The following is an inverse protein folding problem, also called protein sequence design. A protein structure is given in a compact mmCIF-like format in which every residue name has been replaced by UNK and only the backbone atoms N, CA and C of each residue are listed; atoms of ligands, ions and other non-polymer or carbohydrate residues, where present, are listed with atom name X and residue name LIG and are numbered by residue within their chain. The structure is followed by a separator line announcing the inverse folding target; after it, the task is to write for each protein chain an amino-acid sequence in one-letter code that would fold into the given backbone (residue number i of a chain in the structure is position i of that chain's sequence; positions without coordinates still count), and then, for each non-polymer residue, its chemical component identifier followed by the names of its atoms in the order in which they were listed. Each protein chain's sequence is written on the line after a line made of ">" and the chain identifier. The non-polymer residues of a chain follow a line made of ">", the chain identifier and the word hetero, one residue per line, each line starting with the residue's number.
data_IF_148973001343
#
_entry.id   IF_148973001343
#
_cell.length_a   1.000
_cell.length_b   1.000
_cell.length_c   1.000
_cell.angle_alpha   90.00
_cell.angle_beta   90.00
_cell.angle_gamma   90.00
#
_symmetry.space_group_name_H-M   'P 1'
#
loop_
_entity.id
_entity.type
_entity.pdbx_description
1 polymer ?
#
# COMPACT_ATOMS: atom_id res chain seq x y z
N UNK A 1 -26.94 -40.87 -69.70
CA UNK A 1 -26.57 -39.52 -69.99
C UNK A 1 -27.00 -38.22 -69.47
N UNK A 2 -25.91 -38.02 -68.60
CA UNK A 2 -26.18 -36.59 -67.64
C UNK A 2 -25.04 -36.85 -66.51
N UNK A 3 -23.75 -35.82 -67.01
CA UNK A 3 -22.42 -35.73 -66.11
C UNK A 3 -22.82 -34.79 -64.62
N UNK A 4 -22.84 -34.86 -64.08
CA UNK A 4 -22.72 -33.75 -62.75
C UNK A 4 -21.29 -33.59 -62.44
N UNK A 5 -20.06 -32.52 -63.08
CA UNK A 5 -19.00 -32.16 -62.07
C UNK A 5 -19.16 -31.72 -60.45
N UNK A 6 -18.42 -32.77 -59.79
CA UNK A 6 -17.93 -32.30 -58.67
C UNK A 6 -17.23 -30.79 -58.22
N UNK A 7 -18.24 -30.34 -57.27
CA UNK A 7 -17.71 -29.15 -57.04
C UNK A 7 -16.81 -29.68 -55.64
N UNK A 8 -15.69 -29.31 -55.78
CA UNK A 8 -14.56 -29.33 -54.81
C UNK A 8 -14.68 -28.40 -53.87
N UNK A 9 -15.38 -28.41 -52.99
CA UNK A 9 -15.68 -27.52 -51.84
C UNK A 9 -14.21 -27.58 -50.80
N UNK A 10 -13.20 -26.47 -50.87
CA UNK A 10 -11.92 -26.10 -50.60
C UNK A 10 -12.08 -25.37 -49.37
N UNK A 11 -12.35 -26.41 -48.25
CA UNK A 11 -11.96 -25.38 -46.75
C UNK A 11 -10.76 -24.76 -46.51
N UNK A 12 -10.71 -24.02 -46.91
CA UNK A 12 -9.46 -23.22 -46.21
C UNK A 12 -9.67 -22.76 -44.71
N UNK A 13 -8.92 -23.94 -43.96
CA UNK A 13 -8.51 -23.50 -42.58
C UNK A 13 -8.12 -22.53 -42.53
N UNK A 14 -8.58 -21.62 -42.27
CA UNK A 14 -7.82 -20.01 -41.58
C UNK A 14 -7.55 -20.79 -40.05
N UNK A 15 -6.00 -21.16 -39.69
CA UNK A 15 -5.59 -21.20 -38.69
C UNK A 15 -5.43 -19.94 -38.44
N UNK A 16 -5.71 -19.17 -36.84
CA UNK A 16 -5.49 -18.73 -36.57
C UNK A 16 -4.77 -18.86 -35.37
N UNK A 17 -3.45 -18.48 -35.94
CA UNK A 17 -1.94 -18.67 -35.02
C UNK A 17 -2.59 -17.26 -34.40
N UNK A 18 -2.68 -17.23 -32.93
CA UNK A 18 -3.07 -16.23 -31.59
C UNK A 18 -1.40 -16.32 -31.89
N UNK A 19 -1.10 -15.35 -31.67
CA UNK A 19 0.29 -14.47 -30.88
C UNK A 19 0.25 -14.47 -30.16
N UNK A 20 0.52 -15.68 -29.44
CA UNK A 20 1.15 -15.92 -27.80
C UNK A 20 2.42 -15.40 -27.52
N UNK A 21 3.06 -15.26 -28.44
CA UNK A 21 4.73 -14.80 -28.00
C UNK A 21 5.43 -13.38 -27.83
N UNK A 22 4.22 -12.92 -26.90
CA UNK A 22 4.43 -11.59 -26.57
C UNK A 22 4.46 -10.83 -25.14
N UNK A 23 4.32 -12.12 -24.30
CA UNK A 23 4.29 -12.15 -22.65
C UNK A 23 4.95 -12.60 -21.98
N UNK A 24 6.40 -12.98 -22.68
CA UNK A 24 7.60 -13.76 -21.56
C UNK A 24 9.22 -12.82 -21.97
N UNK A 25 8.92 -11.44 -21.60
CA UNK A 25 10.20 -10.75 -21.62
C UNK A 25 10.22 -10.04 -21.30
N UNK A 26 9.47 -10.50 -19.70
CA UNK A 26 9.37 -9.79 -18.12
C UNK A 26 10.79 -10.20 -17.62
N UNK A 27 12.29 -9.44 -17.97
CA UNK A 27 12.97 -10.30 -17.04
C UNK A 27 13.11 -10.03 -15.90
N UNK A 28 13.23 -11.25 -14.82
CA UNK A 28 12.84 -10.71 -13.41
C UNK A 28 13.86 -9.49 -13.01
N UNK A 29 14.73 -9.08 -13.72
CA UNK A 29 15.53 -8.08 -13.13
C UNK A 29 14.80 -6.51 -13.20
N UNK A 30 13.64 -6.52 -14.63
CA UNK A 30 12.88 -5.30 -14.83
C UNK A 30 11.66 -5.11 -13.47
N UNK A 31 11.51 -6.73 -12.72
CA UNK A 31 10.10 -5.91 -11.83
C UNK A 31 10.71 -6.17 -10.55
N UNK A 32 11.88 -6.28 -10.29
CA UNK A 32 13.00 -5.77 -9.18
C UNK A 32 12.69 -4.30 -9.46
N UNK A 33 13.68 -4.07 -10.59
CA UNK A 33 14.06 -2.50 -10.69
C UNK A 33 13.10 -1.82 -10.41
N UNK A 34 11.70 -1.83 -11.21
CA UNK A 34 10.36 -1.10 -11.34
C UNK A 34 10.03 -0.99 -9.60
N UNK A 35 9.96 -2.07 -9.13
CA UNK A 35 9.62 -2.34 -7.15
C UNK A 35 10.57 -1.53 -6.77
N UNK A 36 11.86 -1.26 -7.16
CA UNK A 36 12.85 -0.71 -6.45
C UNK A 36 12.73 1.13 -6.46
N UNK A 37 11.86 1.25 -7.50
CA UNK A 37 11.59 2.60 -8.11
C UNK A 37 10.45 3.16 -7.50
N UNK A 38 9.31 2.18 -7.39
CA UNK A 38 8.53 2.34 -6.88
C UNK A 38 8.24 2.69 -5.31
N UNK A 39 9.29 2.06 -4.74
CA UNK A 39 9.93 2.19 -3.03
C UNK A 39 10.25 3.12 -2.79
N UNK A 40 11.37 3.78 -3.99
CA UNK A 40 11.98 4.87 -3.87
C UNK A 40 10.84 6.25 -3.84
N UNK A 41 10.14 5.85 -4.99
CA UNK A 41 9.13 7.65 -4.92
C UNK A 41 8.18 7.37 -3.07
N UNK A 42 7.78 5.94 -3.02
CA UNK A 42 7.14 5.97 -1.74
C UNK A 42 7.74 6.32 -0.56
N UNK A 43 8.86 6.76 -0.31
CA UNK A 43 9.61 6.83 0.43
C UNK A 43 10.06 8.78 0.40
N UNK A 44 9.86 9.10 -0.77
CA UNK A 44 10.37 10.48 -1.33
C UNK A 44 9.67 11.14 -1.28
N UNK A 45 7.85 10.72 -0.76
CA UNK A 45 6.99 11.38 -1.17
C UNK A 45 5.98 11.63 0.08
N UNK A 46 6.30 12.58 0.97
CA UNK A 46 5.65 12.58 2.58
C UNK A 46 3.62 12.42 1.69
N UNK A 47 3.48 12.93 1.25
CA UNK A 47 2.08 12.49 0.44
C UNK A 47 2.01 11.46 0.52
N UNK A 48 2.32 10.81 -0.58
CA UNK A 48 2.02 9.63 -0.68
C UNK A 48 1.86 8.65 0.32
N UNK A 49 3.03 8.43 1.25
CA UNK A 49 3.49 7.93 2.26
C UNK A 49 2.62 7.95 3.30
N UNK A 50 1.79 9.73 3.66
CA UNK A 50 0.20 9.88 4.18
C UNK A 50 -0.56 9.05 3.89
N UNK A 51 -1.35 9.27 2.37
CA UNK A 51 -2.22 8.79 1.96
C UNK A 51 -2.01 7.08 2.29
N UNK A 52 -0.77 6.30 2.28
CA UNK A 52 -0.80 4.98 2.46
C UNK A 52 -1.17 4.87 4.11
N UNK A 53 -0.56 5.38 5.04
CA UNK A 53 -1.13 5.05 5.81
C UNK A 53 -2.46 5.64 6.49
N UNK A 54 -3.16 6.49 6.04
CA UNK A 54 -4.37 6.72 5.95
C UNK A 54 -5.39 5.38 5.58
N UNK A 55 -5.04 4.61 4.59
CA UNK A 55 -5.57 3.65 4.00
C UNK A 55 -5.98 2.43 4.93
N UNK A 56 -4.72 2.53 5.69
CA UNK A 56 -4.70 1.05 7.31
C UNK A 56 -5.78 1.91 7.82
N UNK A 57 -6.69 0.88 8.14
CA UNK A 57 -7.65 1.03 9.21
C UNK A 57 -7.57 -0.01 10.36
N UNK A 58 -8.23 0.79 11.70
CA UNK A 58 -7.36 0.15 13.03
C UNK A 58 -8.60 -1.65 12.61
N UNK A 59 -7.91 -2.77 14.09
CA UNK A 59 -9.30 -3.89 13.97
C UNK A 59 -10.19 -3.31 14.84
N UNK A 60 -10.05 -2.23 15.75
CA UNK A 60 -11.42 -2.31 16.57
C UNK A 60 -12.23 -0.80 16.24
N UNK A 61 -13.76 -1.03 16.03
CA UNK A 61 -14.19 -0.13 15.19
C UNK A 61 -14.62 1.13 16.10
N UNK A 62 -14.32 0.89 17.49
CA UNK A 62 -13.90 2.36 18.71
C UNK A 62 -12.84 2.80 17.90
N UNK A 63 -11.63 2.29 18.15
CA UNK A 63 -10.63 2.99 17.37
C UNK A 63 -10.62 3.02 16.08
N UNK A 64 -11.20 2.72 15.04
CA UNK A 64 -11.46 3.16 13.62
C UNK A 64 -12.27 4.18 13.58
N UNK A 65 -13.28 4.85 14.50
CA UNK A 65 -13.57 6.17 14.41
C UNK A 65 -12.66 7.54 15.58
N UNK A 66 -12.12 6.65 15.99
CA UNK A 66 -10.87 7.85 16.73
C UNK A 66 -10.09 8.45 15.85
N UNK A 67 -9.87 7.56 14.50
CA UNK A 67 -8.50 7.41 13.59
C UNK A 67 -9.20 7.91 12.75
N UNK A 68 -10.42 8.08 12.10
CA UNK A 68 -11.51 8.57 10.77
C UNK A 68 -11.25 10.37 11.55
N UNK A 69 -11.54 10.57 12.85
CA UNK A 69 -11.54 12.07 13.33
C UNK A 69 -10.04 12.15 13.69
N UNK A 70 -9.20 11.76 13.77
CA UNK A 70 -7.73 12.43 13.82
C UNK A 70 -7.08 12.60 12.04
N UNK A 71 -7.44 11.76 10.89
CA UNK A 71 -7.10 12.03 10.02
C UNK A 71 -7.92 13.09 9.39
N UNK A 72 -9.18 13.82 9.87
CA UNK A 72 -9.76 14.92 9.30
C UNK A 72 -9.12 16.16 9.93
N UNK A 73 -8.95 15.93 11.12
CA UNK A 73 -8.01 16.57 11.56
C UNK A 73 -6.34 17.38 11.00
N UNK A 74 -6.22 16.18 10.83
CA UNK A 74 -4.97 16.46 10.29
C UNK A 74 -4.71 16.87 8.52
N UNK A 75 -5.47 16.47 7.73
CA UNK A 75 -6.37 17.31 6.34
C UNK A 75 -6.70 18.47 6.67
N UNK A 76 -7.20 19.00 7.52
CA UNK A 76 -7.73 20.40 7.97
C UNK A 76 -6.72 21.34 8.26
N UNK A 77 -5.55 20.83 8.67
CA UNK A 77 -4.01 21.30 9.09
C UNK A 77 -4.09 21.65 10.99
N UNK A 78 -4.83 20.73 11.28
CA UNK A 78 -4.97 20.91 12.69
C UNK A 78 -3.96 19.57 13.52
N UNK A 79 -3.03 19.66 13.05
CA UNK A 79 -1.76 18.23 13.54
C UNK A 79 -1.65 17.82 14.98
N UNK A 80 -1.80 19.09 15.50
CA UNK A 80 -1.79 18.96 17.28
C UNK A 80 -2.64 18.36 17.89
N UNK A 81 -4.05 18.82 17.08
CA UNK A 81 -5.64 18.20 17.63
C UNK A 81 -5.29 16.64 17.03
N UNK A 82 -4.70 16.26 15.89
CA UNK A 82 -5.00 14.95 15.63
C UNK A 82 -4.15 13.93 16.27
N UNK A 83 -2.89 14.27 16.48
CA UNK A 83 -1.93 13.55 17.70
C UNK A 83 -2.91 13.48 18.82
N UNK A 84 -3.91 14.37 19.30
CA UNK A 84 -4.15 14.46 20.89
C UNK A 84 -4.76 13.13 20.54
N UNK A 85 -5.53 13.29 19.56
CA UNK A 85 -6.45 12.02 19.17
C UNK A 85 -6.00 10.35 19.26
N UNK A 86 -4.93 10.43 18.49
CA UNK A 86 -4.36 9.06 18.16
C UNK A 86 -3.19 8.71 19.37
N UNK A 87 -3.12 9.56 20.49
CA UNK A 87 -2.53 9.37 21.81
C UNK A 87 -3.40 9.12 22.79
N UNK A 88 -5.24 9.57 22.74
CA UNK A 88 -6.58 8.82 23.40
C UNK A 88 -6.29 7.59 22.38
N UNK A 89 -6.16 7.24 20.90
CA UNK A 89 -6.37 5.63 20.89
C UNK A 89 -5.49 4.94 21.55
N UNK A 90 -4.42 5.35 21.69
CA UNK A 90 -3.23 4.63 22.06
C UNK A 90 -3.47 4.38 23.93
N UNK A 91 -4.76 5.28 24.80
CA UNK A 91 -4.55 5.04 25.89
C UNK A 91 -5.76 3.75 25.78
N UNK A 92 -6.42 3.72 24.96
CA UNK A 92 -7.71 2.97 24.92
C UNK A 92 -7.37 1.35 24.14
N UNK A 93 -5.96 1.29 23.21
CA UNK A 93 -5.42 0.04 22.68
C UNK A 93 -4.20 0.37 22.36
N UNK A 94 -3.26 -0.51 22.76
CA UNK A 94 -1.78 -0.42 22.86
C UNK A 94 -1.68 -1.32 21.22
N UNK A 95 -2.37 -2.20 20.88
CA UNK A 95 -2.37 -3.34 19.91
C UNK A 95 -2.82 -2.80 18.65
N UNK A 96 -2.94 -1.57 18.49
CA UNK A 96 -2.92 -0.99 17.01
C UNK A 96 -2.07 -0.70 16.23
N UNK A 97 -1.40 -1.03 15.15
CA UNK A 97 -0.50 -0.43 13.85
C UNK A 97 -0.67 0.95 13.81
N UNK A 98 -1.76 0.70 12.81
CA UNK A 98 -2.57 1.84 12.14
C UNK A 98 -2.80 2.98 13.32
N UNK A 99 -3.19 3.19 14.63
CA UNK A 99 -2.39 4.28 15.54
C UNK A 99 -0.78 4.66 15.16
N UNK A 100 0.13 3.64 15.16
CA UNK A 100 1.27 3.72 15.92
C UNK A 100 2.08 4.09 14.40
N UNK A 101 1.58 3.91 13.13
CA UNK A 101 1.63 4.31 11.81
C UNK A 101 1.41 5.65 11.44
N UNK A 102 0.68 6.42 12.51
CA UNK A 102 0.07 7.47 11.88
C UNK A 102 0.81 8.76 12.81
N UNK A 103 0.92 8.35 13.69
CA UNK A 103 1.96 9.19 15.12
C UNK A 103 3.40 8.81 14.26
N UNK A 104 3.79 8.07 13.31
CA UNK A 104 5.30 7.84 13.01
C UNK A 104 5.34 9.14 12.20
N UNK A 105 4.53 8.97 11.15
CA UNK A 105 4.15 9.66 9.89
C UNK A 105 4.05 11.46 10.71
N UNK A 106 3.15 11.81 11.58
CA UNK A 106 2.92 13.25 12.16
C UNK A 106 4.36 13.50 12.48
N UNK A 107 5.37 12.67 13.28
CA UNK A 107 6.14 13.14 14.03
C UNK A 107 7.45 13.14 13.34
N UNK A 108 7.62 12.07 12.18
CA UNK A 108 8.54 12.47 10.59
C UNK A 108 8.14 14.02 9.94
N UNK A 109 7.16 14.27 9.62
CA UNK A 109 6.35 15.66 8.91
C UNK A 109 7.09 16.77 10.12
N UNK A 110 6.81 16.75 11.09
CA UNK A 110 7.53 17.62 11.98
C UNK A 110 8.98 17.61 12.52
N UNK A 111 9.28 17.24 12.12
CA UNK A 111 11.22 16.73 11.68
C UNK A 111 11.80 16.05 13.10
N UNK A 112 10.67 15.21 13.72
CA UNK A 112 11.20 14.19 15.23
C UNK A 112 11.43 13.13 14.74
N UNK A 113 12.28 12.98 13.99
CA UNK A 113 12.65 11.36 13.06
C UNK A 113 12.95 10.24 14.46
N UNK A 114 13.67 10.94 15.48
CA UNK A 114 13.95 9.57 16.81
C UNK A 114 12.95 9.67 17.38
N UNK A 115 11.66 10.28 17.66
CA UNK A 115 10.11 9.57 17.81
C UNK A 115 9.47 8.81 16.79
N UNK A 116 9.00 9.34 15.77
CA UNK A 116 8.56 8.64 14.33
C UNK A 116 9.57 6.99 14.51
N UNK A 117 10.25 6.79 14.66
CA UNK A 117 11.32 5.25 14.96
C UNK A 117 10.98 4.98 16.48
N UNK A 118 10.58 5.67 17.13
CA UNK A 118 10.15 4.84 18.54
C UNK A 118 8.75 4.23 18.04
N UNK A 119 7.95 4.92 17.89
CA UNK A 119 6.46 4.81 17.21
C UNK A 119 6.67 3.61 16.16
N UNK A 120 7.32 3.43 15.61
CA UNK A 120 7.51 2.76 14.27
C UNK A 120 7.81 1.20 14.87
N UNK A 121 8.96 1.42 15.49
CA UNK A 121 9.32 0.53 16.49
C UNK A 121 8.61 -0.40 17.63
N UNK A 122 7.93 0.61 18.52
CA UNK A 122 6.73 -0.10 18.97
C UNK A 122 5.17 -1.32 18.54
N UNK A 123 5.24 -0.32 16.95
CA UNK A 123 3.69 -0.72 16.31
C UNK A 123 4.12 -2.45 15.43
N UNK A 124 5.91 -2.46 15.34
CA UNK A 124 6.56 -3.86 14.78
C UNK A 124 5.94 -4.62 15.86
N UNK A 125 6.17 -4.35 16.66
CA UNK A 125 5.92 -5.78 18.26
C UNK A 125 4.84 -5.75 18.19
N UNK A 126 3.95 -5.36 17.65
CA UNK A 126 2.30 -6.06 17.56
C UNK A 126 1.91 -7.08 16.43
N UNK A 127 1.25 -8.05 17.61
CA UNK A 127 1.03 -9.15 16.58
C UNK A 127 0.09 -9.47 15.73
N UNK A 128 0.04 -10.32 14.48
CA UNK A 128 -1.01 -10.09 13.57
C UNK A 128 -0.98 -8.92 12.57
N UNK A 129 -0.29 -7.72 12.42
CA UNK A 129 -0.05 -6.95 11.53
C UNK A 129 0.29 -7.62 9.67
N UNK A 130 -0.56 -6.48 8.81
CA UNK A 130 -0.23 -7.23 7.59
C UNK A 130 1.05 -7.14 6.61
N UNK A 131 1.37 -7.34 6.13
CA UNK A 131 2.76 -7.46 5.76
C UNK A 131 2.96 -5.41 5.09
N UNK A 132 1.87 -5.28 4.50
CA UNK A 132 1.61 -3.76 4.20
C UNK A 132 1.84 -2.95 5.48
N UNK A 133 1.67 -3.34 6.41
CA UNK A 133 1.75 -2.45 8.01
C UNK A 133 3.39 -2.62 8.38
N UNK A 134 3.67 -3.88 8.18
CA UNK A 134 4.72 -3.89 8.99
C UNK A 134 6.06 -3.49 7.45
N UNK A 135 5.50 -3.32 6.49
CA UNK A 135 6.47 -2.75 5.88
C UNK A 135 6.63 -1.50 5.41
N UNK A 136 5.91 -0.51 6.03
CA UNK A 136 5.71 1.11 6.13
C UNK A 136 6.19 0.93 7.48
N UNK A 137 5.58 0.15 8.80
CA UNK A 137 6.69 0.95 10.22
C UNK A 137 7.71 0.52 9.88
N UNK A 138 8.47 -1.01 8.93
CA UNK A 138 10.20 -0.97 8.79
C UNK A 138 10.48 0.45 8.07
N UNK A 139 9.91 0.92 7.04
CA UNK A 139 10.28 2.13 6.64
C UNK A 139 10.43 3.28 7.26
N UNK A 140 9.71 3.44 8.81
CA UNK A 140 9.94 4.60 9.39
C UNK A 140 11.16 4.23 10.61
N UNK A 141 11.08 3.33 10.96
CA UNK A 141 12.09 2.68 11.43
C UNK A 141 13.51 2.59 11.23
N UNK A 142 13.82 3.28 9.98
CA UNK A 142 14.93 3.08 9.31
C UNK A 142 15.25 4.15 9.08
N UNK A 143 14.56 5.21 8.91
CA UNK A 143 15.04 7.01 8.63
C UNK A 143 15.56 7.43 9.46
#
# INVERSE_FOLDING_TARGET
>A
MKQFPGIFLIFLMVSCTSNIEKSIENSPNNDIEELSNSFKELVSDMTLLQNEVMLINATQPSIQRILKQADSLWINGEPVKASLELERALRISKNESSVYLRLAHMRLEEGLEKEARAFAAKGLLIKNISSWERFILKIYSEI
#
